data_IF_938068210079
#
_entry.id   IF_938068210079
#
_cell.length_a   1.000
_cell.length_b   1.000
_cell.length_c   1.000
_cell.angle_alpha   90.00
_cell.angle_beta   90.00
_cell.angle_gamma   90.00
#
_symmetry.space_group_name_H-M   'P 1'
#
loop_
_entity.id
_entity.type
_entity.pdbx_description
1 polymer ?
#
# COMPACT_ATOMS: atom_id res chain seq x y z
N UNK A 1 16.79 -4.63 -16.64
CA UNK A 1 15.03 -5.07 -16.85
C UNK A 1 14.64 -4.68 -14.90
N UNK A 2 14.25 -3.92 -14.98
CA UNK A 2 13.61 -3.34 -13.20
C UNK A 2 12.63 -4.22 -13.09
N UNK A 3 12.53 -5.08 -12.06
CA UNK A 3 11.46 -5.65 -11.40
C UNK A 3 10.50 -4.53 -10.23
N UNK A 4 9.47 -4.51 -10.74
CA UNK A 4 8.68 -3.51 -9.97
C UNK A 4 8.22 -4.72 -8.87
N UNK A 5 8.59 -4.30 -7.49
CA UNK A 5 8.04 -5.40 -6.36
C UNK A 5 6.85 -4.28 -5.94
N UNK A 6 5.92 -5.01 -5.90
CA UNK A 6 4.52 -4.44 -5.55
C UNK A 6 3.97 -4.66 -3.80
N UNK A 7 3.71 -3.38 -2.83
CA UNK A 7 3.39 -3.14 -2.04
C UNK A 7 2.72 -4.79 -1.00
N UNK A 8 2.24 -4.69 -1.50
CA UNK A 8 1.44 -6.02 -1.05
C UNK A 8 1.57 -7.14 -2.42
N UNK A 9 1.36 -8.67 -2.23
CA UNK A 9 1.12 -9.80 -3.58
C UNK A 9 0.15 -9.46 -4.52
N UNK A 10 -0.01 -9.37 -5.17
CA UNK A 10 -1.32 -9.19 -6.25
C UNK A 10 -2.20 -10.03 -5.72
N UNK A 11 -2.07 -11.40 -5.81
CA UNK A 11 -2.90 -12.43 -5.42
C UNK A 11 -3.63 -11.94 -4.03
N UNK A 12 -3.19 -11.81 -2.69
CA UNK A 12 -3.45 -11.48 -1.46
C UNK A 12 -4.69 -10.04 -1.51
N UNK A 13 -4.87 -9.06 -2.15
CA UNK A 13 -5.64 -7.75 -2.37
C UNK A 13 -6.65 -8.39 -2.98
N UNK A 14 -6.39 -9.18 -4.45
CA UNK A 14 -7.32 -9.12 -5.39
C UNK A 14 -8.07 -10.62 -4.83
N UNK A 15 -7.64 -11.33 -3.92
CA UNK A 15 -8.33 -12.51 -3.28
C UNK A 15 -9.35 -12.08 -2.15
N UNK A 16 -9.13 -10.60 -1.33
CA UNK A 16 -9.69 -10.04 -0.40
C UNK A 16 -10.54 -9.69 -0.91
N UNK A 17 -10.39 -8.83 -1.81
CA UNK A 17 -11.63 -8.02 -2.85
C UNK A 17 -12.80 -9.82 -3.22
N UNK A 18 -12.66 -10.12 -4.03
CA UNK A 18 -12.92 -11.08 -4.32
C UNK A 18 -14.12 -11.95 -3.45
N UNK A 19 -13.37 -12.44 -1.74
CA UNK A 19 -13.83 -13.29 -0.43
C UNK A 19 -15.02 -12.17 0.17
N UNK A 20 -14.78 -10.89 -0.29
CA UNK A 20 -15.62 -9.57 0.28
C UNK A 20 -16.69 -9.36 -0.60
N UNK A 21 -16.85 -9.53 -1.84
CA UNK A 21 -17.99 -9.98 -2.33
C UNK A 21 -18.63 -11.08 -2.68
N UNK A 22 -17.76 -12.29 -2.05
CA UNK A 22 -18.51 -13.81 -2.48
C UNK A 22 -19.24 -13.69 -1.35
N UNK A 23 -18.52 -13.41 0.13
CA UNK A 23 -19.06 -13.93 1.12
C UNK A 23 -19.97 -12.65 1.58
N UNK A 24 -20.43 -11.58 0.96
CA UNK A 24 -20.91 -10.33 1.91
C UNK A 24 -22.30 -10.82 1.82
N UNK A 25 -22.87 -10.12 2.91
CA UNK A 25 -24.61 -10.31 3.54
C UNK A 25 -25.32 -9.23 2.69
N UNK A 26 -25.89 -9.57 2.04
CA UNK A 26 -26.57 -8.85 0.87
C UNK A 26 -27.59 -8.60 1.29
N UNK A 27 -28.52 -9.34 2.21
CA UNK A 27 -29.65 -8.90 2.63
C UNK A 27 -29.39 -7.53 3.92
N UNK A 28 -28.06 -7.36 4.09
CA UNK A 28 -27.74 -5.94 4.73
C UNK A 28 -27.36 -4.61 3.67
N UNK A 29 -29.02 -4.37 3.72
CA UNK A 29 -28.85 -3.05 2.66
C UNK A 29 -28.90 -1.57 3.22
N UNK A 30 -28.08 -0.75 2.54
CA UNK A 30 -27.13 0.40 3.22
C UNK A 30 -25.44 0.04 3.60
N UNK A 31 -25.36 -0.77 3.95
CA UNK A 31 -23.71 -1.45 4.21
C UNK A 31 -23.34 -1.94 2.74
N UNK A 32 -21.74 -1.02 2.44
CA UNK A 32 -21.08 -1.61 1.59
C UNK A 32 -20.19 -2.11 1.88
N UNK A 33 -19.12 -2.73 0.67
CA UNK A 33 -17.90 -3.28 0.82
C UNK A 33 -16.75 -2.29 1.27
N UNK A 34 -15.51 -1.91 1.92
CA UNK A 34 -15.06 -0.89 2.30
C UNK A 34 -13.91 -0.96 1.74
N UNK A 35 -12.90 -0.66 0.69
CA UNK A 35 -11.62 -0.73 0.89
C UNK A 35 -10.65 0.67 1.47
N UNK A 36 -9.91 0.13 2.18
CA UNK A 36 -9.34 1.71 2.73
C UNK A 36 -8.00 1.23 2.64
N UNK A 37 -6.76 2.13 2.19
CA UNK A 37 -5.68 2.03 2.27
C UNK A 37 -5.09 3.22 3.04
N UNK A 38 -4.29 2.87 4.03
CA UNK A 38 -3.26 3.57 5.01
C UNK A 38 -2.02 3.59 4.15
N UNK A 39 -1.35 4.52 4.81
CA UNK A 39 0.05 4.25 4.75
C UNK A 39 1.07 2.50 5.08
N UNK A 40 0.63 2.28 6.10
CA UNK A 40 0.80 0.83 7.00
C UNK A 40 0.32 -0.40 6.27
N UNK A 41 -0.91 -0.26 5.68
CA UNK A 41 -1.87 -1.10 5.75
C UNK A 41 -3.19 -0.89 4.67
N UNK A 42 -3.49 -2.29 4.31
CA UNK A 42 -4.86 -2.02 3.45
C UNK A 42 -5.82 -2.68 4.48
N UNK A 43 -6.89 -2.37 4.69
CA UNK A 43 -8.20 -2.88 5.12
C UNK A 43 -9.34 -3.11 3.90
N UNK A 44 -10.26 -4.58 3.79
CA UNK A 44 -10.97 -5.05 3.23
C UNK A 44 -12.04 -5.42 4.37
N UNK A 45 -13.12 -4.67 4.38
CA UNK A 45 -14.33 -4.86 5.25
C UNK A 45 -15.42 -5.31 4.40
N UNK A 46 -16.09 -6.46 4.93
CA UNK A 46 -17.25 -6.61 4.22
C UNK A 46 -18.38 -6.75 4.97
N UNK A 47 -19.81 -6.50 5.11
CA UNK A 47 -21.02 -6.81 5.91
C UNK A 47 -20.81 -8.41 5.98
N UNK A 48 -21.52 -8.72 7.43
CA UNK A 48 -22.08 -9.78 7.34
C UNK A 48 -20.97 -10.26 8.26
N UNK A 49 -21.22 -11.36 9.62
CA UNK A 49 -20.25 -11.99 10.21
C UNK A 49 -20.17 -13.38 9.43
N UNK A 50 -19.09 -13.99 10.06
CA UNK A 50 -18.23 -15.32 9.86
C UNK A 50 -19.49 -16.43 9.86
N UNK A 51 -19.79 -17.72 9.26
CA UNK A 51 -21.24 -18.45 9.65
C UNK A 51 -20.32 -19.13 10.47
N UNK A 52 -21.60 -19.54 11.28
CA UNK A 52 -21.32 -20.43 12.72
C UNK A 52 -20.19 -21.46 12.38
N UNK A 53 -20.00 -22.06 11.57
CA UNK A 53 -18.87 -23.04 11.08
C UNK A 53 -17.44 -22.46 10.75
N UNK A 54 -17.19 -21.07 10.50
CA UNK A 54 -16.29 -20.62 10.17
C UNK A 54 -15.53 -19.56 11.27
N UNK A 55 -14.69 -19.41 12.08
CA UNK A 55 -14.27 -18.56 12.75
C UNK A 55 -12.77 -18.16 12.29
N UNK A 56 -12.02 -17.29 13.41
CA UNK A 56 -11.01 -16.58 12.61
C UNK A 56 -9.42 -17.47 13.01
N UNK A 57 -10.40 -18.85 13.87
CA UNK A 57 -8.83 -19.27 13.86
C UNK A 57 -8.47 -20.35 12.53
N UNK A 58 -9.97 -21.02 12.46
CA UNK A 58 -10.37 -21.99 11.17
C UNK A 58 -10.42 -21.30 9.83
N UNK A 59 -10.22 -20.91 9.52
CA UNK A 59 -10.42 -19.65 8.38
C UNK A 59 -9.76 -19.94 6.97
N UNK A 60 -8.36 -20.40 7.54
CA UNK A 60 -7.59 -21.03 6.60
C UNK A 60 -8.06 -22.18 5.86
N UNK A 61 -8.87 -23.43 6.96
CA UNK A 61 -9.21 -24.85 6.74
C UNK A 61 -10.43 -25.07 6.33
N UNK A 62 -11.59 -24.12 6.81
CA UNK A 62 -12.91 -24.39 6.69
C UNK A 62 -13.54 -23.97 5.35
N UNK A 63 -14.33 -24.54 4.48
CA UNK A 63 -14.95 -23.84 3.34
C UNK A 63 -16.49 -23.70 4.10
N UNK A 64 -16.85 -22.39 3.48
CA UNK A 64 -18.09 -21.90 3.33
C UNK A 64 -18.04 -21.30 2.16
N UNK A 65 -19.21 -21.28 1.56
CA UNK A 65 -20.01 -20.26 1.03
C UNK A 65 -21.20 -19.40 1.21
N UNK A 66 -21.28 -18.38 1.43
CA UNK A 66 -22.33 -17.63 1.84
C UNK A 66 -23.24 -16.93 0.21
N UNK A 67 -22.40 -17.46 -0.68
CA UNK A 67 -23.38 -16.99 -1.90
C UNK A 67 -22.70 -17.74 -2.91
N UNK A 68 -23.28 -18.79 -3.50
CA UNK A 68 -22.89 -19.98 -3.80
C UNK A 68 -23.06 -19.40 -5.67
N UNK A 69 -23.93 -19.10 -5.70
CA UNK A 69 -24.17 -18.54 -7.61
C UNK A 69 -23.23 -17.20 -7.48
N UNK A 70 -23.13 -16.22 -6.94
CA UNK A 70 -21.57 -15.37 -6.85
C UNK A 70 -20.77 -15.72 -7.44
N UNK A 71 -19.99 -16.47 -6.06
CA UNK A 71 -19.13 -17.61 -6.42
C UNK A 71 -18.81 -18.26 -7.44
N UNK A 72 -19.87 -19.07 -7.75
CA UNK A 72 -19.64 -19.54 -9.49
C UNK A 72 -19.62 -18.83 -10.64
N UNK A 73 -20.03 -17.48 -10.90
CA UNK A 73 -19.67 -16.38 -11.82
C UNK A 73 -18.62 -16.03 -11.66
N UNK A 74 -17.96 -15.61 -10.95
CA UNK A 74 -16.44 -15.19 -10.60
C UNK A 74 -15.94 -16.51 -10.86
N UNK A 75 -15.99 -17.75 -10.31
CA UNK A 75 -15.01 -19.29 -11.50
C UNK A 75 -15.32 -18.51 -12.45
N UNK A 76 -16.07 -18.78 -13.01
CA UNK A 76 -16.66 -18.64 -14.85
C UNK A 76 -15.52 -17.61 -15.44
N UNK A 77 -15.33 -16.60 -14.45
CA UNK A 77 -14.93 -15.60 -14.89
C UNK A 77 -12.87 -15.17 -14.25
N UNK A 78 -12.90 -16.49 -13.97
CA UNK A 78 -11.54 -16.92 -13.74
C UNK A 78 -10.93 -16.07 -12.31
N UNK A 79 -11.71 -15.26 -11.86
CA UNK A 79 -11.61 -14.50 -10.41
C UNK A 79 -11.73 -15.23 -9.22
N UNK A 80 -12.47 -15.97 -9.34
CA UNK A 80 -12.17 -17.44 -7.92
C UNK A 80 -11.69 -18.65 -8.68
N UNK A 81 -10.20 -19.38 -7.93
CA UNK A 81 -10.26 -20.46 -8.23
C UNK A 81 -11.05 -21.31 -7.41
N UNK A 82 -11.54 -22.00 -8.56
CA UNK A 82 -12.14 -23.88 -7.22
C UNK A 82 -11.54 -24.29 -6.20
N UNK A 83 -10.00 -24.03 -6.01
CA UNK A 83 -9.11 -24.71 -5.12
C UNK A 83 -8.70 -25.14 -3.92
N UNK A 84 -10.30 -23.91 -3.30
CA UNK A 84 -10.74 -23.81 -1.43
C UNK A 84 -9.31 -23.16 -1.21
N UNK A 85 -8.37 -22.59 -1.78
CA UNK A 85 -6.52 -22.47 -1.20
C UNK A 85 -6.74 -20.83 -0.89
N UNK A 86 -7.50 -20.27 -1.38
CA UNK A 86 -7.41 -18.67 -1.47
C UNK A 86 -7.13 -17.65 -0.65
N UNK A 87 -7.63 -18.17 1.00
CA UNK A 87 -7.18 -17.49 2.05
C UNK A 87 -5.82 -18.18 2.38
N UNK A 88 -6.08 -19.32 2.59
CA UNK A 88 -4.02 -20.24 2.62
C UNK A 88 -3.60 -19.44 2.03
N UNK A 89 -3.87 -19.35 0.40
CA UNK A 89 -2.20 -19.01 -0.30
C UNK A 89 -2.29 -17.26 -0.23
N UNK A 90 -3.51 -16.42 0.91
CA UNK A 90 -2.66 -15.08 1.41
C UNK A 90 -1.71 -15.14 2.03
N UNK A 91 -2.11 -16.45 3.24
CA UNK A 91 -1.01 -16.19 4.26
C UNK A 91 0.04 -16.48 3.72
N UNK A 92 0.43 -17.47 2.51
CA UNK A 92 1.61 -17.94 1.86
C UNK A 92 2.39 -16.95 1.28
N UNK A 93 1.42 -16.16 0.39
CA UNK A 93 2.09 -14.96 -0.45
C UNK A 93 2.41 -13.54 0.37
N UNK A 94 1.94 -13.44 1.28
CA UNK A 94 2.38 -12.62 2.52
C UNK A 94 3.38 -12.93 3.06
N UNK A 95 4.01 -14.31 3.26
CA UNK A 95 5.34 -14.06 3.93
C UNK A 95 6.09 -14.65 2.85
N UNK A 96 6.28 -14.72 1.56
CA UNK A 96 6.89 -14.96 0.38
C UNK A 96 7.26 -13.50 0.39
N UNK A 97 6.69 -12.35 0.19
CA UNK A 97 7.02 -10.81 0.45
C UNK A 97 7.73 -10.59 1.31
N UNK A 98 7.82 -11.09 2.42
CA UNK A 98 8.74 -11.01 3.94
C UNK A 98 7.49 -10.16 4.88
N UNK A 99 5.93 -10.08 4.33
CA UNK A 99 4.80 -9.48 5.64
C UNK A 99 4.83 -10.17 6.24
N UNK A 100 4.06 -9.28 7.61
CA UNK A 100 3.25 -9.53 8.50
C UNK A 100 2.41 -10.88 7.57
N UNK A 101 1.66 -12.01 8.53
CA UNK A 101 0.83 -12.69 8.59
C UNK A 101 -0.54 -11.88 8.03
N UNK A 102 -1.49 -12.12 7.29
CA UNK A 102 -3.12 -11.20 7.29
C UNK A 102 -3.83 -11.38 8.78
N UNK A 103 -4.19 -10.39 9.04
CA UNK A 103 -5.40 -10.37 10.26
C UNK A 103 -6.68 -9.96 9.36
N UNK A 104 -7.68 -11.26 10.26
CA UNK A 104 -8.91 -11.00 10.15
C UNK A 104 -9.36 -11.11 12.20
N UNK A 105 -10.74 -9.99 11.28
CA UNK A 105 -11.37 -9.39 12.23
C UNK A 105 -13.03 -9.55 12.40
N UNK A 106 -13.75 -9.86 13.14
CA UNK A 106 -14.93 -9.21 13.07
C UNK A 106 -16.24 -8.09 13.86
N UNK A 107 -15.77 -6.96 12.82
CA UNK A 107 -15.75 -5.52 13.74
C UNK A 107 -17.41 -5.44 13.34
N UNK A 108 -18.10 -4.65 14.16
CA UNK A 108 -19.79 -4.96 13.96
C UNK A 108 -20.40 -5.25 12.99
N UNK A 109 -20.87 -6.53 12.94
CA UNK A 109 -21.39 -7.51 12.40
C UNK A 109 -20.59 -7.51 10.78
N UNK A 110 -19.44 -7.17 10.77
CA UNK A 110 -18.13 -7.05 9.37
C UNK A 110 -17.27 -8.06 9.38
N UNK A 111 -17.16 -8.48 7.97
CA UNK A 111 -15.67 -9.65 8.54
C UNK A 111 -14.46 -8.28 7.66
N UNK A 112 -13.29 -8.11 8.59
CA UNK A 112 -12.19 -7.28 7.93
C UNK A 112 -11.42 -8.47 7.85
N UNK A 113 -10.73 -7.84 6.47
CA UNK A 113 -9.49 -8.61 6.18
C UNK A 113 -7.92 -7.19 6.75
N UNK A 114 -6.85 -7.47 7.30
CA UNK A 114 -5.88 -6.20 7.43
C UNK A 114 -4.74 -7.07 6.24
N UNK A 115 -4.64 -6.60 5.85
CA UNK A 115 -3.02 -7.09 5.16
C UNK A 115 -1.98 -6.09 5.57
N UNK A 116 -0.89 -5.84 6.43
CA UNK A 116 0.37 -4.97 6.94
C UNK A 116 0.91 -4.41 5.69
N UNK A 117 1.18 -3.33 5.39
CA UNK A 117 2.92 -3.17 4.91
C UNK A 117 3.91 -3.03 5.38
N UNK A 118 5.13 -3.47 5.01
CA UNK A 118 6.41 -3.46 6.14
C UNK A 118 7.06 -1.76 5.86
N UNK A 119 6.81 -0.82 6.66
CA UNK A 119 7.41 0.46 6.02
C UNK A 119 8.60 0.66 6.21
N UNK A 120 9.51 -0.20 6.65
CA UNK A 120 10.82 0.05 6.49
C UNK A 120 11.09 -0.68 5.15
N UNK A 121 10.91 -1.63 4.77
CA UNK A 121 11.07 -2.02 3.47
C UNK A 121 10.63 -1.31 2.76
N UNK A 122 9.34 -0.73 2.30
CA UNK A 122 9.07 0.55 1.71
C UNK A 122 9.96 1.19 1.23
N UNK A 123 10.45 1.74 2.62
CA UNK A 123 10.84 2.93 2.65
C UNK A 123 13.06 2.23 1.55
N UNK A 124 13.05 1.23 2.08
CA UNK A 124 14.50 0.59 0.95
C UNK A 124 14.22 0.51 -0.76
N UNK A 125 13.02 0.28 -0.42
CA UNK A 125 12.35 0.08 -1.99
C UNK A 125 12.65 1.40 -2.60
N UNK A 126 11.84 2.40 -2.09
CA UNK A 126 11.87 3.71 -2.65
C UNK A 126 13.13 4.08 -2.88
N UNK A 127 14.07 4.32 -1.76
CA UNK A 127 15.97 4.56 -1.76
C UNK A 127 16.36 3.56 -2.43
N UNK A 128 16.32 2.26 -2.89
CA UNK A 128 16.76 1.56 -3.95
C UNK A 128 16.19 2.36 -5.24
N UNK A 129 15.13 2.23 -5.22
CA UNK A 129 14.51 2.84 -6.87
C UNK A 129 15.30 4.24 -7.18
N UNK A 130 15.26 5.04 -6.37
CA UNK A 130 16.04 6.37 -6.65
C UNK A 130 17.17 6.25 -6.49
N UNK A 131 18.11 5.55 -5.60
CA UNK A 131 19.30 5.32 -6.14
C UNK A 131 19.65 4.97 -7.46
N UNK A 132 19.40 3.80 -7.99
CA UNK A 132 19.43 3.43 -9.33
C UNK A 132 18.82 3.97 -10.52
N UNK A 133 17.87 5.15 -10.09
CA UNK A 133 17.78 6.57 -11.46
C UNK A 133 18.48 7.35 -11.75
N UNK A 134 19.14 7.65 -10.08
CA UNK A 134 20.38 8.52 -9.76
C UNK A 134 21.76 8.20 -10.31
N UNK A 135 21.96 7.32 -10.46
CA UNK A 135 23.06 6.24 -10.32
C UNK A 135 23.81 6.17 -9.03
N UNK A 136 24.63 5.36 -8.73
CA UNK A 136 25.25 4.81 -7.25
C UNK A 136 26.25 6.33 -6.96
N UNK A 137 27.16 6.74 -8.01
CA UNK A 137 28.06 8.06 -7.67
C UNK A 137 27.24 9.18 -6.75
N UNK A 138 25.76 9.59 -7.50
CA UNK A 138 25.57 10.76 -7.08
C UNK A 138 24.64 10.23 -5.96
N UNK A 139 24.10 8.88 -5.34
CA UNK A 139 23.28 8.88 -4.80
C UNK A 139 24.34 8.72 -3.19
N UNK A 140 25.31 8.49 -3.54
CA UNK A 140 26.38 7.95 -2.79
C UNK A 140 26.89 9.55 -1.84
N UNK A 141 26.75 10.69 -2.58
CA UNK A 141 27.07 12.10 -2.44
C UNK A 141 26.36 13.14 -1.90
N UNK A 142 24.73 11.64 -1.62
CA UNK A 142 23.40 12.92 -0.77
C UNK A 142 23.38 12.32 0.64
N UNK A 143 23.63 13.54 1.54
CA UNK A 143 22.85 13.58 3.08
C UNK A 143 21.99 12.44 3.18
N UNK A 144 22.07 11.78 4.52
CA UNK A 144 20.55 11.00 4.90
C UNK A 144 19.32 11.69 5.18
N UNK A 145 19.55 13.09 5.26
CA UNK A 145 18.43 13.85 5.17
C UNK A 145 18.03 14.28 3.81
N UNK A 146 18.91 14.23 2.61
CA UNK A 146 19.11 14.52 1.26
C UNK A 146 18.12 13.34 0.69
N UNK A 147 18.92 12.31 1.34
CA UNK A 147 17.70 10.89 0.87
C UNK A 147 16.42 10.26 1.55
N UNK A 148 16.29 11.07 2.94
CA UNK A 148 15.17 11.12 3.38
C UNK A 148 14.00 11.95 2.68
N UNK A 149 14.33 13.07 2.00
CA UNK A 149 13.45 13.93 1.18
C UNK A 149 13.20 13.24 0.14
N UNK A 150 14.18 12.69 -0.60
CA UNK A 150 13.82 11.82 -2.32
C UNK A 150 13.41 10.58 -1.69
N UNK A 151 13.08 10.07 -0.98
CA UNK A 151 12.27 9.44 -0.21
C UNK A 151 11.18 9.61 0.06
N UNK A 152 10.56 10.50 0.60
CA UNK A 152 9.41 11.07 0.45
C UNK A 152 8.63 11.72 -0.35
N UNK A 153 9.40 12.27 -1.66
CA UNK A 153 8.85 12.99 -2.69
C UNK A 153 8.75 11.47 -3.58
N UNK A 154 8.92 10.18 -3.59
CA UNK A 154 8.96 9.32 -4.21
C UNK A 154 7.40 9.18 -4.21
N UNK A 155 7.10 8.93 -5.45
CA UNK A 155 5.43 8.85 -5.73
C UNK A 155 4.01 9.25 -5.39
N UNK A 156 4.96 11.30 -5.06
CA UNK A 156 4.04 12.36 -4.86
C UNK A 156 4.06 12.97 -6.05
N UNK A 157 3.07 13.57 -6.72
CA UNK A 157 3.57 14.38 -7.41
C UNK A 157 3.91 15.76 -7.23
N UNK A 158 3.51 16.32 -5.96
CA UNK A 158 4.51 17.25 -5.40
C UNK A 158 4.54 17.76 -4.08
N UNK A 159 5.61 18.24 -3.12
CA UNK A 159 5.63 18.32 -2.20
C UNK A 159 5.72 19.65 -1.25
N UNK A 160 5.19 20.07 -0.47
CA UNK A 160 5.97 21.51 0.02
C UNK A 160 7.20 21.53 1.15
N UNK A 161 7.21 22.80 1.12
CA UNK A 161 8.59 22.79 2.58
C UNK A 161 8.17 22.35 3.64
N UNK A 162 6.93 22.94 4.25
CA UNK A 162 6.33 22.59 5.42
C UNK A 162 6.26 21.21 6.05
N UNK A 163 5.44 20.28 4.54
CA UNK A 163 5.54 19.05 4.93
C UNK A 163 6.78 17.87 4.84
N UNK A 164 7.83 18.56 4.22
CA UNK A 164 8.96 18.23 4.70
C UNK A 164 9.89 18.19 5.99
N UNK A 165 9.41 19.78 6.33
CA UNK A 165 9.75 20.05 7.67
C UNK A 165 9.34 19.08 8.82
N UNK A 166 8.08 18.71 8.83
CA UNK A 166 7.15 17.96 9.75
C UNK A 166 7.58 16.60 9.94
N UNK A 167 7.83 16.26 8.40
CA UNK A 167 8.50 14.72 8.21
C UNK A 167 10.09 14.46 8.65
N UNK A 168 10.57 15.61 8.46
CA UNK A 168 12.13 15.29 8.89
C UNK A 168 12.23 15.98 9.96
N UNK A 169 11.35 16.17 10.72
CA UNK A 169 11.58 17.20 12.39
C UNK A 169 12.83 18.02 11.98
N UNK A 170 12.89 18.43 10.95
CA UNK A 170 14.11 19.63 10.78
C UNK A 170 13.40 20.74 10.24
N UNK A 171 14.18 21.90 10.65
CA UNK A 171 13.26 23.43 9.95
C UNK A 171 13.13 23.60 8.56
N UNK A 172 12.19 24.66 8.48
CA UNK A 172 11.84 25.20 7.26
C UNK A 172 12.93 25.82 6.70
N UNK A 173 13.53 26.40 7.30
CA UNK A 173 15.17 26.81 6.76
C UNK A 173 16.09 25.97 6.42
N UNK A 174 16.25 24.75 7.26
CA UNK A 174 17.09 23.99 6.48
C UNK A 174 16.52 22.85 5.40
N UNK A 175 15.23 23.06 5.57
CA UNK A 175 14.52 22.31 4.02
C UNK A 175 14.87 22.94 3.07
N UNK A 176 14.89 24.03 3.60
CA UNK A 176 14.88 24.95 2.20
C UNK A 176 16.21 24.94 1.56
N UNK A 177 17.34 24.73 1.96
CA UNK A 177 18.98 24.58 2.05
C UNK A 177 19.26 22.97 0.93
N UNK A 178 18.55 22.25 1.68
CA UNK A 178 18.76 21.04 1.21
C UNK A 178 18.17 20.93 -0.05
N UNK A 179 16.69 21.28 -0.53
CA UNK A 179 16.07 21.60 -1.72
C UNK A 179 16.75 22.54 -2.83
N UNK A 180 17.44 23.63 -2.30
CA UNK A 180 18.16 24.31 -3.45
C UNK A 180 19.38 23.67 -4.09
N UNK A 181 20.11 22.81 -2.99
CA UNK A 181 21.30 22.00 -3.03
C UNK A 181 20.65 20.80 -4.14
N UNK A 182 19.33 20.04 -4.19
CA UNK A 182 18.74 19.20 -4.93
C UNK A 182 18.48 19.52 -6.15
N UNK A 183 17.70 20.86 -6.25
CA UNK A 183 17.75 21.33 -7.30
C UNK A 183 19.03 21.60 -7.80
N UNK A 184 20.30 22.18 -7.70
CA UNK A 184 21.21 22.52 -8.18
C UNK A 184 21.91 21.19 -9.13
N UNK A 185 21.87 20.21 -8.29
CA UNK A 185 21.97 18.58 -8.49
C UNK A 185 20.75 18.32 -10.03
N UNK A 186 20.15 18.59 -10.43
CA UNK A 186 18.74 18.61 -11.68
C UNK A 186 17.93 17.36 -10.95
N UNK A 187 17.75 17.08 -9.57
CA UNK A 187 16.96 15.95 -9.30
C UNK A 187 15.79 16.44 -8.75
N UNK A 188 15.78 17.79 -8.44
CA UNK A 188 14.19 18.19 -7.84
C UNK A 188 13.99 19.40 -8.58
N UNK A 189 13.20 19.80 -8.88
CA UNK A 189 12.44 20.96 -9.74
C UNK A 189 11.25 21.60 -8.65
N UNK A 190 11.41 23.37 -8.88
CA UNK A 190 10.67 24.09 -8.30
C UNK A 190 9.16 24.37 -9.30
N UNK A 191 7.89 23.92 -8.91
CA UNK A 191 6.72 24.04 -9.43
C UNK A 191 6.12 25.55 -8.84
N UNK A 192 5.93 26.60 -10.01
CA UNK A 192 5.52 28.04 -9.13
C UNK A 192 6.36 28.80 -9.46
N UNK A 193 6.30 30.37 -9.20
CA UNK A 193 6.82 31.32 -8.88
C UNK A 193 8.34 31.08 -7.45
N UNK A 194 8.93 31.91 -7.70
CA UNK A 194 9.64 31.65 -6.99
C UNK A 194 9.55 32.99 -5.65
N UNK A 195 9.29 32.43 -4.49
CA UNK A 195 8.95 33.09 -3.15
C UNK A 195 7.58 33.11 -3.05
N UNK A 196 6.67 32.14 -4.07
CA UNK A 196 5.26 32.29 -3.58
C UNK A 196 5.15 31.25 -2.50
N UNK A 197 4.10 31.59 -1.54
CA UNK A 197 3.83 30.76 0.08
C UNK A 197 3.43 29.22 -0.66
N UNK A 198 3.17 29.42 -1.67
CA UNK A 198 2.28 28.22 -2.60
C UNK A 198 3.44 27.12 -3.65
N UNK A 199 4.47 27.52 -3.57
CA UNK A 199 5.62 27.10 -4.42
C UNK A 199 5.91 25.50 -3.25
N UNK A 200 5.66 24.16 -4.14
CA UNK A 200 5.75 22.95 -4.52
C UNK A 200 7.31 22.27 -5.44
N UNK A 201 7.50 21.07 -5.05
CA UNK A 201 8.79 20.73 -5.60
C UNK A 201 8.47 19.47 -5.89
N UNK A 202 8.55 18.68 -6.78
CA UNK A 202 8.74 17.36 -7.37
C UNK A 202 10.53 16.99 -8.08
N UNK A 203 10.15 15.25 -7.86
CA UNK A 203 11.44 15.18 -8.57
C UNK A 203 11.30 15.14 -10.31
N UNK A 204 12.45 15.39 -10.48
CA UNK A 204 12.48 15.39 -12.28
C UNK A 204 12.60 14.00 -12.99
N UNK A 205 11.40 14.16 -14.12
CA UNK A 205 10.99 12.74 -14.43
C UNK A 205 10.53 11.74 -13.86
N UNK A 206 9.15 12.21 -13.02
CA UNK A 206 8.24 11.37 -12.80
C UNK A 206 6.90 12.10 -13.35
#
# INVERSE_FOLDING_TARGET
MFQIVPEYPEFAWLEGIVNAVTHREYGMSGRYIKVSMFDDRLEIESPGKLPNIVNVDNIQSTRYSRNPRIARVLTEFGWVRELNEGVRRIYTDMQSFYLDPPIYTEPDQSVKLTLKNNIAMRTMRQENRIATRLGDELWNELDELEKSILSYMAGKNSVTTIELAQITHVSTKTINVRINDLISKNIVKANGKKRSPKITYSLIGE
#
